data_IF_120517165121
#
_entry.id   IF_120517165121
#
_cell.length_a   1.000
_cell.length_b   1.000
_cell.length_c   1.000
_cell.angle_alpha   90.00
_cell.angle_beta   90.00
_cell.angle_gamma   90.00
#
_symmetry.space_group_name_H-M   'P 1'
#
loop_
_entity.id
_entity.type
_entity.pdbx_description
1 polymer ?
#
# COMPACT_ATOMS: atom_id res chain seq x y z
N UNK A 1 10.40 -21.78 -6.44
CA UNK A 1 9.69 -21.05 -5.98
C UNK A 1 10.30 -19.97 -4.79
N UNK A 2 9.61 -19.10 -5.55
CA UNK A 2 10.12 -17.30 -4.86
C UNK A 2 9.40 -17.02 -3.51
N UNK A 3 10.00 -16.71 -2.45
CA UNK A 3 9.05 -16.56 -1.23
C UNK A 3 9.00 -15.45 -1.24
N UNK A 4 7.73 -14.85 -0.90
CA UNK A 4 7.19 -13.33 -0.61
C UNK A 4 7.40 -13.07 0.39
N UNK A 5 8.37 -11.75 0.56
CA UNK A 5 8.79 -10.91 1.53
C UNK A 5 8.10 -9.91 1.61
N UNK A 6 6.73 -9.94 2.92
CA UNK A 6 6.00 -8.87 3.00
C UNK A 6 6.67 -8.12 3.54
N UNK A 7 7.07 -7.98 4.42
CA UNK A 7 8.48 -6.75 4.82
C UNK A 7 9.03 -5.82 4.21
N UNK A 8 9.49 -6.70 3.08
CA UNK A 8 9.66 -5.56 1.91
C UNK A 8 8.83 -4.93 1.48
N UNK A 9 7.71 -5.33 1.34
CA UNK A 9 6.45 -4.52 0.41
C UNK A 9 5.65 -3.61 1.38
N UNK A 10 6.51 -4.15 2.72
CA UNK A 10 5.49 -3.14 4.07
C UNK A 10 7.03 -1.95 3.67
N UNK A 11 8.02 -2.13 3.67
CA UNK A 11 9.13 -1.06 3.72
C UNK A 11 9.17 0.09 2.30
N UNK A 12 8.52 -0.69 1.37
CA UNK A 12 7.95 0.25 -0.38
C UNK A 12 7.68 1.19 0.34
N UNK A 13 6.06 0.27 1.02
CA UNK A 13 4.90 1.29 0.71
C UNK A 13 5.05 2.45 2.02
N UNK A 14 6.00 2.10 3.00
CA UNK A 14 6.23 3.07 4.18
C UNK A 14 7.74 4.46 2.93
N UNK A 15 7.87 4.33 1.90
CA UNK A 15 8.59 5.30 1.36
C UNK A 15 8.02 6.75 1.27
N UNK A 16 8.82 7.67 0.89
CA UNK A 16 8.37 8.98 0.91
C UNK A 16 8.89 9.33 -0.61
N UNK A 17 8.80 7.83 -1.08
CA UNK A 17 9.11 8.28 -2.62
C UNK A 17 7.90 7.82 -3.32
N UNK A 18 7.03 8.90 -4.31
CA UNK A 18 5.66 8.26 -4.75
C UNK A 18 6.16 7.00 -6.06
N UNK A 19 7.04 6.87 -6.80
CA UNK A 19 7.38 5.80 -7.11
C UNK A 19 7.66 4.97 -7.01
N UNK A 20 8.75 4.44 -5.85
CA UNK A 20 8.89 3.35 -5.03
C UNK A 20 7.71 2.87 -4.32
N UNK A 21 6.48 3.81 -3.91
CA UNK A 21 4.92 3.32 -3.25
C UNK A 21 4.20 2.58 -4.40
N UNK A 22 4.48 3.37 -5.43
CA UNK A 22 3.87 2.45 -6.56
C UNK A 22 4.51 1.33 -6.90
N UNK A 23 5.78 0.91 -6.57
CA UNK A 23 6.15 -0.26 -7.16
C UNK A 23 5.60 -1.46 -5.94
N UNK A 24 5.51 -1.12 -4.59
CA UNK A 24 4.98 -1.93 -3.45
C UNK A 24 3.91 -2.08 -3.98
N UNK A 25 2.67 -1.17 -4.24
CA UNK A 25 1.25 -1.67 -4.87
C UNK A 25 1.44 -2.40 -6.25
N UNK A 26 2.35 -2.35 -6.73
CA UNK A 26 2.57 -3.12 -8.07
C UNK A 26 2.84 -4.70 -8.01
N UNK A 27 3.55 -4.73 -6.27
CA UNK A 27 3.76 -6.02 -6.25
C UNK A 27 2.13 -6.83 -5.39
N UNK A 28 1.61 -6.22 -4.59
CA UNK A 28 0.47 -6.03 -3.91
C UNK A 28 -0.50 -7.12 -5.21
N UNK A 29 -0.88 -6.28 -6.50
CA UNK A 29 -1.49 -6.89 -7.57
C UNK A 29 -0.66 -8.15 -8.55
N UNK A 30 0.85 -8.27 -8.46
CA UNK A 30 1.55 -9.42 -8.80
C UNK A 30 1.03 -10.96 -8.22
N UNK A 31 0.84 -10.42 -6.55
CA UNK A 31 0.61 -11.22 -5.95
C UNK A 31 -0.91 -11.82 -5.76
N UNK A 32 -1.68 -10.90 -6.19
CA UNK A 32 -3.44 -11.77 -6.75
C UNK A 32 -3.99 -10.73 -5.33
N UNK A 33 -3.17 -9.89 -4.00
CA UNK A 33 -3.52 -9.34 -3.19
C UNK A 33 -4.45 -8.48 -3.33
N UNK A 34 -4.49 -7.62 -4.49
CA UNK A 34 -5.56 -7.14 -4.91
C UNK A 34 -6.03 -7.20 -6.25
N UNK A 35 -7.02 -6.60 -6.62
CA UNK A 35 -7.64 -7.08 -8.13
C UNK A 35 -6.79 -5.49 -8.66
N UNK A 36 -7.01 -5.79 -10.26
CA UNK A 36 -6.89 -4.70 -10.98
C UNK A 36 -7.16 -3.43 -10.84
N UNK A 37 -9.03 -3.60 -10.64
CA UNK A 37 -9.54 -1.94 -10.27
C UNK A 37 -9.24 -1.61 -9.25
N UNK A 38 -8.81 -2.30 -7.65
CA UNK A 38 -8.50 -1.63 -6.60
C UNK A 38 -7.38 -0.89 -7.09
N UNK A 39 -6.33 -1.40 -7.91
CA UNK A 39 -4.83 -0.86 -8.21
C UNK A 39 -5.13 0.22 -9.02
N UNK A 40 -5.85 0.40 -10.12
CA UNK A 40 -6.61 1.68 -11.02
C UNK A 40 -6.76 2.53 -10.12
N UNK A 41 -7.33 1.98 -9.29
CA UNK A 41 -7.93 3.43 -8.26
C UNK A 41 -7.30 3.79 -7.13
N UNK A 42 -6.34 2.92 -6.90
CA UNK A 42 -4.99 3.00 -5.83
C UNK A 42 -4.44 4.22 -6.81
N UNK A 43 -3.89 3.90 -7.82
CA UNK A 43 -2.99 4.65 -8.59
C UNK A 43 -3.47 6.39 -8.84
N UNK A 44 -4.78 6.30 -9.23
CA UNK A 44 -5.45 7.28 -9.46
C UNK A 44 -5.54 8.17 -8.52
N UNK A 45 -5.81 8.02 -7.20
CA UNK A 45 -4.93 8.62 -5.85
C UNK A 45 -4.01 9.18 -6.06
N UNK A 46 -2.66 9.03 -6.75
CA UNK A 46 -1.60 9.81 -6.40
C UNK A 46 -1.66 10.87 -7.20
N UNK A 47 -2.54 11.02 -7.70
CA UNK A 47 -2.93 12.75 -8.28
C UNK A 47 -3.92 13.34 -7.62
N UNK A 48 -4.12 12.76 -6.57
CA UNK A 48 -4.88 13.92 -5.34
C UNK A 48 -3.99 14.53 -4.41
N UNK A 49 -4.87 15.19 -3.78
CA UNK A 49 -4.13 15.56 -2.57
C UNK A 49 -3.36 14.30 -1.51
N UNK A 50 -2.18 14.48 -0.99
CA UNK A 50 -1.66 14.17 0.08
C UNK A 50 -2.41 13.14 0.95
N UNK A 51 -2.93 13.69 1.52
CA UNK A 51 -4.00 13.29 2.64
C UNK A 51 -5.00 12.26 2.02
N UNK A 52 -5.56 12.40 1.27
CA UNK A 52 -6.56 11.37 0.17
C UNK A 52 -5.91 10.08 -0.33
N UNK A 53 -4.26 10.90 -1.00
CA UNK A 53 -3.93 9.19 -0.94
C UNK A 53 -3.33 8.43 0.09
N UNK A 54 -2.96 9.31 1.25
CA UNK A 54 -2.56 8.21 2.27
C UNK A 54 -3.86 7.20 3.00
N UNK A 55 -5.26 8.53 2.91
CA UNK A 55 -6.37 7.67 3.29
C UNK A 55 -6.21 6.40 2.60
N UNK A 56 -6.51 6.75 1.48
CA UNK A 56 -7.20 5.26 1.04
C UNK A 56 -5.72 4.23 0.89
N UNK A 57 -4.78 4.44 1.16
CA UNK A 57 -3.91 3.71 1.06
C UNK A 57 -3.49 2.92 2.67
N UNK A 58 -4.14 4.26 3.42
CA UNK A 58 -4.24 3.31 4.70
C UNK A 58 -5.31 2.27 4.93
N UNK A 59 -6.41 2.67 4.08
CA UNK A 59 -7.82 1.21 4.44
C UNK A 59 -7.27 0.16 3.25
N UNK A 60 -6.40 0.30 2.18
CA UNK A 60 -6.01 -0.95 1.69
C UNK A 60 -5.39 -1.78 2.92
N UNK A 61 -4.21 -0.93 3.17
CA UNK A 61 -3.37 -1.96 3.98
C UNK A 61 -3.91 -2.29 5.57
N UNK A 62 -5.08 -1.43 6.26
CA UNK A 62 -5.72 -2.25 7.13
C UNK A 62 -6.87 -3.33 6.54
N UNK A 63 -7.24 -3.38 5.92
CA UNK A 63 -7.89 -4.68 5.32
C UNK A 63 -6.87 -5.80 5.22
N UNK A 64 -5.73 -5.20 4.14
CA UNK A 64 -4.91 -6.37 4.16
C UNK A 64 -3.66 -6.79 5.10
N UNK A 65 -3.90 -6.28 6.82
CA UNK A 65 -3.02 -6.85 8.16
C UNK A 65 -4.39 -7.71 8.80
N UNK A 66 -5.51 -8.07 7.78
CA UNK A 66 -6.32 -9.00 8.86
C UNK A 66 -5.90 -10.09 8.33
N UNK A 67 -5.29 -10.55 7.08
CA UNK A 67 -4.74 -11.10 6.48
C UNK A 67 -3.56 -11.88 6.69
N UNK A 68 -2.57 -10.45 6.30
CA UNK A 68 -1.16 -11.05 6.61
C UNK A 68 -0.82 -9.99 8.00
N UNK A 69 -0.60 -10.72 8.97
CA UNK A 69 0.27 -9.88 10.01
C UNK A 69 1.23 -8.73 10.02
N UNK A 70 2.42 -8.92 8.86
CA UNK A 70 3.16 -8.42 8.64
C UNK A 70 2.63 -7.00 7.86
N UNK A 71 1.84 -6.68 7.33
CA UNK A 71 1.27 -5.36 7.04
C UNK A 71 0.92 -4.64 8.27
N UNK A 72 0.88 -5.22 9.49
CA UNK A 72 0.51 -4.21 11.07
C UNK A 72 1.70 -3.27 11.24
N UNK A 73 2.82 -3.39 10.59
CA UNK A 73 4.20 -2.63 10.10
C UNK A 73 4.09 -1.00 9.55
N UNK A 74 2.89 -1.30 8.60
CA UNK A 74 2.80 -0.47 7.57
C UNK A 74 2.54 1.24 8.59
N UNK A 75 3.01 1.98 8.45
CA UNK A 75 2.90 3.42 8.90
C UNK A 75 1.97 3.77 8.59
N UNK A 76 0.83 5.33 9.10
CA UNK A 76 -0.21 5.68 9.03
C UNK A 76 0.91 7.05 8.39
N UNK A 77 1.09 7.41 7.27
CA UNK A 77 1.04 8.42 6.81
C UNK A 77 0.70 10.00 7.04
N UNK A 78 -0.27 10.34 6.97
CA UNK A 78 -0.96 11.15 6.95
C UNK A 78 -2.62 11.31 7.42
N UNK A 79 -3.08 10.72 7.23
CA UNK A 79 -4.52 10.44 7.50
C UNK A 79 -4.28 10.21 9.15
N UNK A 80 -5.48 11.50 9.50
CA UNK A 80 -5.66 11.41 11.01
C UNK A 80 -4.40 10.96 12.19
N UNK A 81 -2.97 11.81 11.59
CA UNK A 81 -1.74 11.88 11.79
C UNK A 81 -1.49 13.27 12.07
N UNK A 82 -2.35 13.59 12.44
CA UNK A 82 -2.26 15.56 13.03
C UNK A 82 -1.82 15.98 14.12
#
# INVERSE_FOLDING_TARGET
MKKVDYKEIVNLLNSSDIEIIKLGISYLLDLNLIDEKTFQNIIEYFNAPTWLRDYRLDLLIWNLQKTIPEFKEYINKGYGNT
#
